data_IF_890634085617
#
_entry.id   IF_890634085617
#
_cell.length_a   1.000
_cell.length_b   1.000
_cell.length_c   1.000
_cell.angle_alpha   90.00
_cell.angle_beta   90.00
_cell.angle_gamma   90.00
#
_symmetry.space_group_name_H-M   'P 1'
#
loop_
_entity.id
_entity.type
_entity.pdbx_description
1 polymer ?
#
# COMPACT_ATOMS: atom_id res chain seq x y z
N UNK A 1 34.97 20.51 -54.03
CA UNK A 1 35.20 21.46 -52.85
C UNK A 1 34.44 22.76 -52.94
N UNK A 2 33.85 23.40 -51.85
CA UNK A 2 33.20 24.33 -51.89
C UNK A 2 32.41 24.13 -50.02
N UNK A 3 33.37 24.96 -49.36
CA UNK A 3 33.02 25.52 -47.96
C UNK A 3 31.86 26.59 -48.01
N UNK A 4 31.72 26.11 -46.83
CA UNK A 4 30.68 27.07 -45.68
C UNK A 4 31.01 28.74 -46.15
N UNK A 5 30.02 29.48 -45.41
CA UNK A 5 29.77 30.11 -44.67
C UNK A 5 28.91 30.49 -43.82
N UNK A 6 28.59 30.90 -42.56
CA UNK A 6 27.81 30.80 -40.98
C UNK A 6 27.58 32.41 -40.94
N UNK A 7 26.22 32.84 -41.16
CA UNK A 7 25.56 34.17 -40.10
C UNK A 7 25.28 33.29 -39.15
N UNK A 8 25.84 34.37 -37.82
CA UNK A 8 25.90 34.30 -36.66
C UNK A 8 24.60 35.47 -36.51
N UNK A 9 23.51 35.19 -35.57
CA UNK A 9 22.79 36.04 -34.91
C UNK A 9 22.89 35.73 -33.75
N UNK A 10 22.57 36.84 -33.11
CA UNK A 10 22.18 37.19 -31.28
C UNK A 10 21.44 36.34 -30.97
N UNK A 11 21.52 36.14 -29.69
CA UNK A 11 20.56 35.88 -28.30
C UNK A 11 20.32 36.97 -27.57
N UNK A 12 18.75 37.07 -27.40
CA UNK A 12 18.54 38.30 -26.81
C UNK A 12 17.63 37.70 -25.39
N UNK A 13 18.42 37.57 -24.40
CA UNK A 13 17.84 37.18 -22.54
C UNK A 13 17.29 38.44 -21.94
N UNK A 14 16.09 38.49 -22.08
CA UNK A 14 15.75 39.37 -21.34
C UNK A 14 14.52 39.11 -19.66
N UNK A 15 15.50 39.50 -18.96
CA UNK A 15 14.87 38.92 -17.42
C UNK A 15 14.00 39.51 -16.72
N UNK A 16 13.21 39.81 -16.21
CA UNK A 16 12.60 40.78 -15.35
C UNK A 16 11.79 39.91 -14.35
N UNK A 17 11.97 40.50 -13.06
CA UNK A 17 11.56 40.00 -11.31
C UNK A 17 10.65 40.90 -10.96
N UNK A 18 9.98 40.08 -9.88
CA UNK A 18 9.51 40.44 -9.18
C UNK A 18 8.07 41.23 -8.97
N UNK A 19 7.42 40.90 -7.88
CA UNK A 19 6.19 41.60 -7.37
C UNK A 19 5.60 40.79 -5.99
N UNK A 20 5.86 40.85 -4.70
CA UNK A 20 5.18 39.89 -3.53
C UNK A 20 4.16 40.54 -2.94
N UNK A 21 3.62 39.94 -2.30
CA UNK A 21 2.80 40.13 -1.15
C UNK A 21 1.14 40.34 -0.65
N UNK A 22 1.24 39.59 0.47
CA UNK A 22 0.22 39.70 1.78
C UNK A 22 -0.92 39.09 1.68
N UNK A 23 -1.42 38.55 2.73
CA UNK A 23 -2.70 38.25 3.44
C UNK A 23 -3.30 37.76 4.36
N UNK A 24 -2.85 37.77 5.49
CA UNK A 24 -2.97 36.56 6.69
C UNK A 24 -4.44 36.75 7.24
N UNK A 25 -4.86 35.32 8.31
CA UNK A 25 -5.66 35.65 9.47
C UNK A 25 -6.50 34.23 9.27
N UNK A 26 -6.03 33.04 10.01
CA UNK A 26 -6.52 33.19 11.67
C UNK A 26 -8.21 33.03 12.19
N UNK A 27 -8.50 31.96 12.48
CA UNK A 27 -8.90 31.70 13.89
C UNK A 27 -9.23 30.25 14.34
N UNK A 28 -9.72 29.94 15.62
CA UNK A 28 -9.62 28.41 16.22
C UNK A 28 -11.13 28.25 16.56
N UNK A 29 -11.32 26.96 17.43
CA UNK A 29 -12.62 26.45 17.61
C UNK A 29 -12.93 26.80 18.52
N UNK A 30 -14.57 26.52 18.98
CA UNK A 30 -15.55 26.76 19.74
C UNK A 30 -16.46 25.38 19.62
N UNK A 31 -16.24 24.47 20.59
CA UNK A 31 -17.29 22.95 20.86
C UNK A 31 -18.99 23.66 21.36
N UNK A 32 -19.73 23.00 21.11
CA UNK A 32 -20.73 22.96 22.28
C UNK A 32 -21.06 21.27 21.85
N UNK A 33 -21.53 20.54 23.34
CA UNK A 33 -21.68 19.26 23.12
C UNK A 33 -23.48 19.54 23.59
N UNK A 34 -24.33 18.80 22.95
CA UNK A 34 -25.98 18.61 23.18
C UNK A 34 -26.01 17.38 23.33
N UNK A 35 -26.05 16.60 24.63
CA UNK A 35 -26.07 15.02 24.76
C UNK A 35 -27.93 15.02 24.61
N UNK A 36 -28.82 13.85 23.50
CA UNK A 36 -29.71 12.93 24.07
C UNK A 36 -29.75 11.82 22.76
N UNK A 37 -30.54 10.92 23.19
CA UNK A 37 -30.37 9.72 23.90
C UNK A 37 -30.58 8.56 22.92
N UNK A 38 -29.54 7.35 22.89
CA UNK A 38 -30.27 6.21 22.50
C UNK A 38 -30.82 5.67 21.25
N UNK A 39 -29.89 4.98 20.27
CA UNK A 39 -30.40 4.30 19.46
C UNK A 39 -29.17 2.94 19.20
N UNK A 40 -30.08 2.00 20.02
CA UNK A 40 -29.81 0.52 20.10
C UNK A 40 -29.03 0.36 18.55
N UNK A 41 -27.48 0.33 18.08
CA UNK A 41 -27.34 -0.21 17.01
C UNK A 41 -26.82 -1.29 16.98
N UNK A 42 -27.92 -2.30 16.86
CA UNK A 42 -27.55 -3.47 16.24
C UNK A 42 -26.15 -3.99 15.39
N UNK A 43 -25.59 -4.60 16.14
CA UNK A 43 -23.98 -5.39 15.55
C UNK A 43 -23.93 -5.43 14.06
N UNK A 44 -23.28 -4.30 13.60
CA UNK A 44 -23.20 -4.09 11.88
C UNK A 44 -21.80 -5.45 11.21
N UNK A 45 -23.12 -6.29 11.04
CA UNK A 45 -22.28 -6.98 9.91
C UNK A 45 -21.96 -6.57 8.55
N UNK A 46 -22.08 -5.16 8.57
CA UNK A 46 -21.37 -4.81 7.08
C UNK A 46 -20.07 -3.85 7.31
N UNK A 47 -19.07 -4.37 8.20
CA UNK A 47 -17.72 -4.43 8.09
C UNK A 47 -17.17 -5.43 7.18
N UNK A 48 -17.59 -6.48 6.87
CA UNK A 48 -16.70 -7.42 6.85
C UNK A 48 -16.58 -7.49 5.26
N UNK A 49 -16.43 -6.58 4.62
CA UNK A 49 -16.51 -6.34 3.08
C UNK A 49 -15.66 -5.14 2.93
N UNK A 50 -14.37 -4.81 4.16
CA UNK A 50 -13.91 -3.52 3.88
C UNK A 50 -12.73 -4.00 2.99
N UNK A 51 -12.42 -3.84 1.85
CA UNK A 51 -11.27 -3.88 0.90
C UNK A 51 -10.27 -4.99 1.15
N UNK A 52 -10.93 -5.90 0.41
CA UNK A 52 -9.08 -6.61 -0.29
C UNK A 52 -8.39 -5.86 -0.78
N UNK A 53 -7.22 -6.18 0.17
CA UNK A 53 -6.28 -5.18 -0.61
C UNK A 53 -5.37 -5.37 -2.05
N UNK A 54 -5.61 -6.73 -2.42
CA UNK A 54 -4.98 -7.42 -3.77
C UNK A 54 -5.95 -6.34 -5.14
N UNK A 55 -7.47 -6.73 -4.85
CA UNK A 55 -8.02 -5.76 -5.79
C UNK A 55 -7.92 -4.14 -5.60
N UNK A 56 -7.78 -3.89 -4.91
CA UNK A 56 -7.33 -2.36 -4.86
C UNK A 56 -6.28 -2.27 -5.85
N UNK A 57 -5.31 -2.72 -5.13
CA UNK A 57 -4.07 -2.94 -6.15
C UNK A 57 -4.12 -2.99 -7.68
N UNK A 58 -5.05 -3.69 -7.87
CA UNK A 58 -4.79 -4.53 -9.02
C UNK A 58 -5.70 -3.06 -9.93
N UNK A 59 -6.92 -2.51 -9.32
CA UNK A 59 -7.40 -0.97 -10.03
C UNK A 59 -6.35 -0.04 -9.92
N UNK A 60 -5.73 -0.19 -8.72
CA UNK A 60 -4.86 1.58 -9.04
C UNK A 60 -3.77 0.95 -10.04
N UNK A 61 -3.57 -0.08 -10.58
CA UNK A 61 -2.68 -0.14 -11.40
C UNK A 61 -3.44 -0.46 -12.48
N UNK A 62 -4.43 -0.52 -12.63
CA UNK A 62 -5.16 -0.92 -14.71
C UNK A 62 -5.15 0.89 -14.45
N UNK A 63 -5.89 1.50 -13.07
CA UNK A 63 -6.38 2.74 -13.88
C UNK A 63 -5.14 3.74 -14.15
N UNK A 64 -4.02 3.42 -13.59
CA UNK A 64 -2.42 4.48 -13.50
C UNK A 64 -2.47 3.80 -15.20
N UNK A 65 -2.23 2.51 -15.58
CA UNK A 65 -2.16 2.45 -17.51
C UNK A 65 -3.07 3.10 -18.25
N UNK A 66 -4.10 2.97 -17.83
CA UNK A 66 -5.20 3.50 -18.95
C UNK A 66 -4.28 5.26 -18.50
N UNK A 67 -4.66 5.84 -17.66
CA UNK A 67 -3.94 7.10 -17.85
C UNK A 67 -2.46 7.58 -18.41
N UNK A 68 -1.94 6.77 -18.22
CA UNK A 68 -0.77 6.62 -18.83
C UNK A 68 -0.84 6.61 -20.61
N UNK A 69 -1.38 6.14 -20.84
CA UNK A 69 -1.83 5.67 -22.16
C UNK A 69 -2.80 7.01 -22.81
N UNK A 70 -3.79 7.02 -21.87
CA UNK A 70 -4.58 8.45 -22.42
C UNK A 70 -3.15 9.61 -22.58
N UNK A 71 -2.25 9.85 -21.92
CA UNK A 71 -1.62 10.76 -22.21
C UNK A 71 -0.67 10.49 -23.91
N UNK A 72 -0.54 9.03 -24.12
CA UNK A 72 0.42 8.70 -25.09
C UNK A 72 -0.77 8.48 -26.89
N UNK A 73 -1.94 9.30 -26.51
CA UNK A 73 -2.98 9.65 -27.49
C UNK A 73 -2.32 9.86 -29.03
N UNK A 74 -3.42 9.26 -30.15
CA UNK A 74 -2.66 9.37 -31.66
C UNK A 74 -2.83 10.65 -32.00
N UNK A 75 -3.86 12.05 -31.44
CA UNK A 75 -3.85 13.14 -31.43
C UNK A 75 -2.23 13.81 -31.00
N UNK A 76 -1.37 13.48 -29.93
CA UNK A 76 -0.36 13.57 -29.34
C UNK A 76 0.88 13.01 -30.49
N UNK A 77 0.76 12.23 -30.94
CA UNK A 77 1.77 11.66 -31.53
C UNK A 77 1.79 11.60 -32.98
N UNK A 78 0.72 12.23 -33.83
CA UNK A 78 0.51 12.53 -34.65
C UNK A 78 1.11 14.31 -34.98
N UNK A 79 0.98 15.07 -33.90
CA UNK A 79 1.39 16.37 -34.06
C UNK A 79 2.89 16.67 -33.48
N UNK A 80 3.89 15.61 -33.15
CA UNK A 80 4.86 15.61 -32.53
C UNK A 80 5.63 14.89 -34.37
N UNK A 81 5.15 13.93 -35.28
CA UNK A 81 5.31 13.48 -36.34
C UNK A 81 4.99 14.10 -37.79
N UNK A 82 4.19 15.37 -37.79
CA UNK A 82 3.32 16.00 -38.42
C UNK A 82 3.76 15.63 -39.75
N UNK A 83 5.67 15.57 -40.57
CA UNK A 83 6.06 15.60 -41.56
C UNK A 83 5.77 13.99 -42.37
N UNK A 84 5.83 12.75 -41.29
CA UNK A 84 5.50 11.69 -41.37
C UNK A 84 4.00 11.28 -41.64
N UNK A 85 3.19 11.85 -40.80
CA UNK A 85 1.74 11.46 -40.63
C UNK A 85 1.45 12.34 -42.02
N UNK A 86 1.84 13.93 -42.82
CA UNK A 86 1.14 14.11 -43.89
C UNK A 86 1.35 12.64 -45.41
N UNK A 87 2.63 12.71 -45.15
CA UNK A 87 2.92 11.43 -46.36
C UNK A 87 2.46 10.35 -46.53
N UNK A 88 2.06 9.51 -45.46
CA UNK A 88 1.44 8.45 -45.25
C UNK A 88 0.14 7.97 -43.31
N UNK A 89 -1.15 9.30 -43.65
CA UNK A 89 -1.86 8.65 -42.25
C UNK A 89 -2.31 7.48 -42.13
N UNK A 90 -2.53 6.49 -42.98
CA UNK A 90 -3.25 5.15 -42.56
C UNK A 90 -1.49 4.27 -42.12
N UNK A 91 -0.62 4.45 -42.75
CA UNK A 91 0.57 3.77 -41.71
C UNK A 91 0.92 4.31 -40.29
N UNK A 92 0.88 5.71 -40.28
CA UNK A 92 1.34 6.18 -39.09
C UNK A 92 0.14 6.10 -38.06
N UNK A 93 -1.46 5.77 -38.44
CA UNK A 93 -2.29 5.19 -37.48
C UNK A 93 -2.32 3.95 -36.97
N UNK A 94 -1.89 2.99 -38.03
CA UNK A 94 -1.71 1.39 -37.64
C UNK A 94 -0.22 1.55 -36.78
N UNK A 95 0.85 2.10 -37.24
CA UNK A 95 2.10 2.15 -36.01
C UNK A 95 1.64 2.33 -34.99
N UNK A 96 0.60 3.80 -34.46
CA UNK A 96 0.20 3.65 -33.01
C UNK A 96 -0.74 2.83 -32.28
N UNK A 97 -1.64 2.41 -33.50
CA UNK A 97 -2.33 1.42 -32.78
C UNK A 97 -1.73 0.12 -32.09
N UNK A 98 -0.51 -0.49 -33.03
CA UNK A 98 0.58 -1.60 -33.05
C UNK A 98 1.50 -1.30 -31.35
N UNK A 99 2.00 -0.13 -31.90
CA UNK A 99 2.76 0.91 -30.32
C UNK A 99 1.96 0.69 -28.71
N UNK A 100 0.40 1.02 -28.93
CA UNK A 100 -0.61 0.89 -28.17
C UNK A 100 -0.70 -0.21 -27.65
N UNK A 101 -1.13 -1.28 -28.32
CA UNK A 101 -1.38 -2.86 -28.32
C UNK A 101 -0.40 -2.97 -27.39
N UNK A 102 0.73 -3.32 -28.04
CA UNK A 102 2.05 -3.85 -27.22
C UNK A 102 2.66 -3.02 -26.17
N UNK A 103 2.09 -1.62 -25.59
CA UNK A 103 2.44 -1.04 -24.68
C UNK A 103 1.67 -1.99 -23.25
N UNK A 104 0.52 -1.51 -23.99
CA UNK A 104 -0.50 -2.09 -22.81
C UNK A 104 0.19 -3.71 -22.76
N UNK A 105 0.36 -4.28 -23.71
CA UNK A 105 0.22 -5.94 -23.49
C UNK A 105 1.40 -6.01 -22.33
N UNK A 106 2.63 -5.74 -22.78
CA UNK A 106 3.71 -5.88 -22.16
C UNK A 106 4.05 -5.77 -20.74
N UNK A 107 2.97 -4.01 -20.10
CA UNK A 107 3.31 -3.48 -18.88
C UNK A 107 1.96 -4.69 -18.05
N UNK A 108 0.71 -4.85 -18.82
CA UNK A 108 -0.01 -5.70 -18.29
C UNK A 108 0.48 -7.56 -17.82
N UNK A 109 1.75 -7.71 -18.69
CA UNK A 109 2.18 -8.97 -18.47
C UNK A 109 3.49 -8.52 -17.62
N UNK A 110 3.79 -7.65 -17.08
CA UNK A 110 5.13 -7.23 -16.08
C UNK A 110 4.04 -7.11 -14.87
N UNK A 111 2.62 -6.56 -14.97
CA UNK A 111 1.89 -6.50 -13.52
C UNK A 111 1.85 -7.97 -12.98
N UNK A 112 0.98 -8.55 -13.78
CA UNK A 112 0.60 -9.74 -13.62
C UNK A 112 1.90 -10.84 -12.97
N UNK A 113 3.26 -10.65 -13.66
CA UNK A 113 4.46 -11.20 -12.97
C UNK A 113 4.69 -10.38 -11.98
N UNK A 114 4.10 -9.54 -11.16
CA UNK A 114 4.50 -9.17 -10.25
C UNK A 114 3.75 -9.44 -8.56
N UNK A 115 2.60 -9.33 -9.35
CA UNK A 115 1.51 -10.12 -8.30
C UNK A 115 1.84 -11.45 -8.20
N UNK A 116 2.21 -12.53 -9.20
CA UNK A 116 2.81 -14.14 -9.17
C UNK A 116 3.95 -14.51 -8.22
N UNK A 117 4.82 -13.50 -8.96
CA UNK A 117 6.69 -13.30 -8.04
C UNK A 117 6.83 -12.82 -6.95
N UNK A 118 5.93 -11.71 -6.64
CA UNK A 118 5.69 -11.06 -5.20
C UNK A 118 4.96 -12.33 -4.43
N UNK A 119 3.83 -13.38 -4.95
CA UNK A 119 2.98 -13.25 -4.31
C UNK A 119 2.26 -12.48 -3.10
N UNK A 120 1.94 -11.45 -3.85
CA UNK A 120 0.95 -10.49 -3.42
C UNK A 120 -0.46 -10.93 -2.90
N UNK A 121 -1.16 -11.59 -4.02
CA UNK A 121 -2.17 -12.66 -3.85
C UNK A 121 -2.39 -12.64 -1.70
N UNK A 122 -1.05 -13.62 -1.68
CA UNK A 122 -1.17 -14.64 -0.48
C UNK A 122 -0.54 -13.09 0.86
N UNK A 123 0.24 -12.63 0.31
CA UNK A 123 0.71 -11.76 1.34
C UNK A 123 0.01 -10.03 1.44
N UNK A 124 -0.83 -9.46 0.51
CA UNK A 124 -1.95 -8.69 1.03
C UNK A 124 -3.32 -9.53 1.81
N UNK A 125 -3.88 -10.88 1.40
CA UNK A 125 -4.84 -11.50 2.23
C UNK A 125 -4.13 -11.67 3.63
N UNK A 126 -3.13 -12.38 3.80
CA UNK A 126 -2.47 -12.39 5.54
C UNK A 126 -3.16 -10.73 6.01
N UNK A 127 -2.16 -9.79 5.28
CA UNK A 127 -2.23 -8.82 6.12
C UNK A 127 -3.59 -8.25 6.18
N UNK A 128 -4.57 -8.32 5.29
CA UNK A 128 -6.03 -8.16 5.37
C UNK A 128 -6.66 -9.04 6.67
N UNK A 129 -5.55 -10.09 7.44
CA UNK A 129 -6.14 -10.60 8.60
C UNK A 129 -5.37 -10.73 9.64
N UNK A 130 -4.66 -9.83 9.28
CA UNK A 130 -3.44 -9.29 10.48
C UNK A 130 -4.12 -7.88 11.41
N UNK A 131 -4.76 -7.18 10.55
CA UNK A 131 -5.76 -5.87 10.39
C UNK A 131 -6.94 -6.12 11.23
N UNK A 132 -7.44 -7.19 10.48
CA UNK A 132 -8.60 -7.65 11.38
C UNK A 132 -8.34 -8.00 12.99
N UNK A 133 -7.43 -8.87 12.71
CA UNK A 133 -7.28 -9.79 14.23
C UNK A 133 -6.52 -8.37 15.18
N UNK A 134 -5.47 -7.52 14.76
CA UNK A 134 -5.61 -5.94 15.40
C UNK A 134 -6.41 -5.30 15.38
N UNK A 135 -7.73 -4.87 15.05
CA UNK A 135 -8.56 -3.51 15.23
C UNK A 135 -8.77 -3.20 16.34
N UNK A 136 -9.21 -4.20 17.42
CA UNK A 136 -9.46 -3.94 18.75
C UNK A 136 -8.44 -4.06 19.69
N UNK A 137 -6.81 -3.96 19.27
CA UNK A 137 -5.96 -3.69 20.46
C UNK A 137 -5.86 -2.48 20.64
N UNK A 138 -6.03 -2.02 22.07
CA UNK A 138 -6.07 -0.44 22.91
C UNK A 138 -4.24 -0.15 22.57
N UNK A 139 -3.69 -1.33 22.17
CA UNK A 139 -1.89 -0.74 22.67
C UNK A 139 -1.37 -0.51 20.79
N UNK A 140 -0.89 0.31 21.27
CA UNK A 140 0.30 1.30 20.06
C UNK A 140 0.47 -0.25 19.23
N UNK A 141 0.63 -0.13 17.72
CA UNK A 141 1.27 -0.93 17.42
C UNK A 141 3.04 -0.70 17.28
N UNK A 142 3.65 -1.90 18.33
CA UNK A 142 5.43 -2.12 18.17
C UNK A 142 6.19 -1.36 16.69
N UNK A 143 6.88 -0.76 16.96
CA UNK A 143 7.93 -0.16 16.08
C UNK A 143 9.19 -0.60 16.52
N UNK A 144 9.78 -1.01 15.63
CA UNK A 144 11.70 -1.48 15.67
C UNK A 144 12.51 0.49 15.71
N UNK A 145 12.96 0.07 16.93
CA UNK A 145 13.90 1.14 17.63
C UNK A 145 14.29 1.71 16.70
N UNK A 146 15.05 1.14 16.00
CA UNK A 146 16.40 1.28 14.76
C UNK A 146 17.60 1.02 15.68
N UNK A 147 17.69 0.51 16.97
CA UNK A 147 18.69 -0.11 17.68
C UNK A 147 18.62 -1.44 17.72
N UNK A 148 19.59 -2.22 17.38
CA UNK A 148 20.03 -3.75 17.42
C UNK A 148 19.98 -4.14 17.98
N UNK A 149 20.25 -3.56 19.34
CA UNK A 149 20.33 -4.11 20.74
C UNK A 149 18.77 -4.53 21.52
N UNK A 150 18.61 -2.89 21.20
CA UNK A 150 17.18 -2.90 22.18
C UNK A 150 16.29 -4.10 20.93
N UNK A 151 15.94 -3.92 20.28
CA UNK A 151 15.41 -5.06 19.43
C UNK A 151 15.77 -6.63 20.04
N UNK A 152 16.76 -7.22 20.17
CA UNK A 152 17.46 -8.23 20.20
C UNK A 152 16.75 -8.49 21.91
N UNK A 153 17.04 -7.54 22.49
CA UNK A 153 17.02 -7.38 24.39
C UNK A 153 15.01 -8.04 24.14
N UNK A 154 13.89 -6.78 23.25
CA UNK A 154 12.66 -7.51 23.37
C UNK A 154 12.28 -8.73 22.78
N UNK A 155 12.86 -9.06 21.96
CA UNK A 155 12.86 -10.70 21.46
C UNK A 155 13.61 -11.40 22.94
N UNK A 156 13.87 -11.49 23.62
CA UNK A 156 14.31 -12.49 24.63
C UNK A 156 13.44 -12.13 25.81
N UNK A 157 12.68 -11.01 26.00
CA UNK A 157 11.98 -10.46 26.87
C UNK A 157 10.44 -11.31 27.00
N UNK A 158 10.29 -11.38 25.21
CA UNK A 158 9.26 -12.11 24.69
C UNK A 158 9.31 -13.22 24.89
N UNK A 159 10.13 -14.20 24.81
CA UNK A 159 10.57 -15.70 24.78
C UNK A 159 10.48 -15.49 25.63
N UNK A 160 11.11 -14.83 27.04
CA UNK A 160 11.08 -15.42 28.59
C UNK A 160 9.71 -15.31 29.29
N UNK A 161 9.01 -14.45 28.73
CA UNK A 161 8.12 -14.61 28.94
C UNK A 161 6.88 -15.47 28.74
N UNK A 162 6.74 -15.66 27.84
CA UNK A 162 6.68 -17.20 26.90
C UNK A 162 6.61 -18.47 27.56
N UNK A 163 7.82 -18.62 27.76
CA UNK A 163 8.33 -20.04 28.33
C UNK A 163 7.39 -19.79 30.04
N UNK A 164 7.87 -18.04 30.97
CA UNK A 164 7.63 -18.40 32.07
C UNK A 164 5.86 -18.97 32.25
N UNK A 165 5.09 -18.92 31.37
CA UNK A 165 3.68 -19.28 31.65
C UNK A 165 3.34 -20.66 31.29
N UNK A 166 4.58 -21.26 30.90
CA UNK A 166 4.36 -22.59 30.48
C UNK A 166 4.62 -23.47 32.11
N UNK A 167 5.13 -22.97 33.19
CA UNK A 167 5.38 -23.50 34.40
C UNK A 167 4.26 -23.31 35.42
N UNK A 168 3.32 -22.04 35.23
CA UNK A 168 2.04 -22.36 35.36
C UNK A 168 0.74 -23.16 35.19
N UNK A 169 0.75 -24.05 33.91
CA UNK A 169 -0.19 -24.58 33.85
C UNK A 169 0.66 -26.34 33.69
N UNK A 170 1.56 -26.32 34.12
CA UNK A 170 2.50 -27.36 34.90
C UNK A 170 1.75 -28.07 36.67
N UNK A 171 1.73 -26.88 37.12
CA UNK A 171 1.44 -26.90 38.54
C UNK A 171 -0.55 -27.34 38.66
N UNK A 172 -0.76 -27.20 37.98
CA UNK A 172 -2.13 -27.41 38.09
C UNK A 172 -2.62 -28.81 37.76
N UNK A 173 -1.75 -29.24 36.84
CA UNK A 173 -2.08 -31.00 36.58
C UNK A 173 -1.30 -32.11 37.29
N UNK A 174 -0.07 -31.58 37.80
CA UNK A 174 0.39 -32.45 39.56
C UNK A 174 -0.77 -32.24 40.18
N UNK A 175 -1.68 -31.13 40.57
CA UNK A 175 -2.38 -31.02 42.03
C UNK A 175 -3.20 -32.18 41.68
N UNK A 176 -4.11 -32.21 40.37
CA UNK A 176 -4.97 -32.95 40.01
C UNK A 176 -4.43 -34.78 39.96
N UNK A 177 -3.33 -35.01 40.29
CA UNK A 177 -2.55 -36.50 40.46
C UNK A 177 -2.43 -36.47 41.94
N UNK A 178 -2.54 -35.77 42.45
CA UNK A 178 -2.69 -36.44 43.84
C UNK A 178 -3.82 -36.40 44.31
N UNK A 179 -5.00 -36.89 44.35
CA UNK A 179 -5.97 -36.81 44.59
C UNK A 179 -6.30 -38.28 44.18
N UNK A 180 -5.76 -39.05 44.54
CA UNK A 180 -5.80 -40.86 44.59
C UNK A 180 -5.86 -41.23 45.17
N UNK A 181 -7.07 -41.57 46.25
CA UNK A 181 -6.39 -42.23 48.02
C UNK A 181 -6.06 -44.05 47.52
N UNK A 182 -4.52 -44.17 48.44
CA UNK A 182 -4.12 -45.41 48.25
C UNK A 182 -5.16 -46.28 49.57
N UNK A 183 -5.87 -47.03 48.39
CA UNK A 183 -6.53 -47.96 49.63
C UNK A 183 -5.52 -49.62 49.64
N UNK A 184 -4.46 -48.89 50.77
CA UNK A 184 -3.87 -50.13 51.19
C UNK A 184 -4.66 -51.03 51.75
N UNK A 185 -4.20 -52.03 51.91
CA UNK A 185 -5.03 -53.18 52.21
C UNK A 185 -5.61 -53.45 53.64
N UNK A 186 -6.16 -54.24 54.23
CA UNK A 186 -6.38 -54.88 55.76
C UNK A 186 -7.64 -56.03 55.04
N UNK A 187 -7.80 -57.54 55.50
CA UNK A 187 -6.80 -58.35 56.13
C UNK A 187 -7.55 -59.57 56.09
N UNK A 188 -6.70 -60.49 56.37
CA UNK A 188 -7.34 -62.22 56.23
C UNK A 188 -9.12 -62.70 56.19
#
# INVERSE_FOLDING_TARGET
MEQSKVATQKESVNNTSVKDNTGEQTNEAKGDVSSKPGSVTKPSEETEARYNRLKLFDKVMQKSLEKFIDHASFNRFASTFRPLYKKNPQRMENIHKQFIEELRRTVQDDISRLIEEGRLDFKLNELDKLERAAKNNPNNAWRPSGVPRAGLLQLFDAILSKAGGLHETGAEKDSSRERCPSTEGSGW
#
